data_IF_398830882190
#
_entry.id   IF_398830882190
#
_cell.length_a   1.000
_cell.length_b   1.000
_cell.length_c   1.000
_cell.angle_alpha   90.00
_cell.angle_beta   90.00
_cell.angle_gamma   90.00
#
_symmetry.space_group_name_H-M   'P 1'
#
loop_
_entity.id
_entity.type
_entity.pdbx_description
1 polymer ?
#
# COMPACT_ATOMS: atom_id res chain seq x y z
N UNK A 1 -33.53 -3.05 -8.62
CA UNK A 1 -31.67 -3.38 -8.33
C UNK A 1 -31.47 -2.49 -6.56
N UNK A 2 -31.00 -3.05 -5.67
CA UNK A 2 -30.54 -2.24 -4.76
C UNK A 2 -29.69 -0.97 -5.41
N UNK A 3 -29.32 0.05 -4.28
CA UNK A 3 -28.50 1.32 -4.02
C UNK A 3 -27.33 0.44 -3.82
N UNK A 4 -26.42 0.92 -4.58
CA UNK A 4 -24.89 0.85 -4.08
C UNK A 4 -24.84 1.25 -2.92
N UNK A 5 -23.80 -0.31 -2.15
CA UNK A 5 -23.49 -0.05 -0.27
C UNK A 5 -22.44 1.62 -0.38
N UNK A 6 -21.71 1.68 -1.51
CA UNK A 6 -20.96 2.44 -1.72
C UNK A 6 -20.89 3.54 -2.85
N UNK A 7 -19.98 4.46 -2.54
CA UNK A 7 -20.12 5.65 -3.81
C UNK A 7 -18.98 5.41 -3.73
N UNK A 8 -18.01 5.46 -5.13
CA UNK A 8 -16.75 5.80 -5.06
C UNK A 8 -15.92 7.10 -5.27
N UNK A 9 -15.34 7.90 -4.31
CA UNK A 9 -15.39 9.35 -3.97
C UNK A 9 -13.94 9.27 -4.69
N UNK A 10 -13.34 9.89 -5.29
CA UNK A 10 -11.72 10.24 -5.34
C UNK A 10 -11.10 10.46 -4.43
N UNK A 11 -9.91 10.28 -4.56
CA UNK A 11 -8.85 10.07 -3.21
C UNK A 11 -8.30 11.39 -2.73
N UNK A 12 -8.01 11.69 -1.32
CA UNK A 12 -8.20 13.17 -0.92
C UNK A 12 -6.82 13.23 0.02
N UNK A 13 -6.21 13.89 0.44
CA UNK A 13 -5.24 14.29 1.83
C UNK A 13 -5.75 13.38 2.67
N UNK A 14 -6.42 13.89 3.01
CA UNK A 14 -7.22 13.56 4.93
C UNK A 14 -7.37 11.84 4.42
N UNK A 15 -7.79 11.42 3.72
CA UNK A 15 -7.84 9.60 3.20
C UNK A 15 -6.10 9.11 3.66
N UNK A 16 -5.35 9.62 2.34
CA UNK A 16 -3.93 9.15 2.63
C UNK A 16 -3.47 9.63 3.72
N UNK A 17 -3.65 11.08 4.71
CA UNK A 17 -3.03 10.79 5.90
C UNK A 17 -3.89 9.91 7.26
N UNK A 18 -4.79 9.61 7.19
CA UNK A 18 -5.82 8.28 7.94
C UNK A 18 -4.85 7.37 7.32
N UNK A 19 -5.15 6.94 6.57
CA UNK A 19 -4.32 5.66 5.95
C UNK A 19 -2.80 5.55 6.46
N UNK A 20 -2.00 6.30 6.29
CA UNK A 20 -0.63 6.35 6.55
C UNK A 20 -0.42 5.95 8.20
N UNK A 21 -1.33 7.04 8.89
CA UNK A 21 -1.66 6.61 10.07
C UNK A 21 -2.06 5.20 10.70
N UNK A 22 -2.62 4.47 9.79
CA UNK A 22 -3.01 3.43 10.60
C UNK A 22 -1.79 2.34 9.96
N UNK A 23 -0.65 2.89 8.94
CA UNK A 23 -0.09 1.71 8.84
C UNK A 23 1.24 1.10 9.99
N UNK A 24 1.66 -0.17 9.47
CA UNK A 24 2.81 0.15 10.56
C UNK A 24 4.06 0.35 10.01
N UNK A 25 5.07 1.17 10.70
CA UNK A 25 6.08 1.98 10.40
C UNK A 25 7.25 0.93 10.03
N UNK A 26 7.32 -0.02 10.14
CA UNK A 26 8.73 -0.47 9.41
C UNK A 26 8.40 -1.89 8.30
N UNK A 27 6.92 -2.14 8.35
CA UNK A 27 6.85 -2.73 7.02
C UNK A 27 6.99 -2.45 5.95
N UNK A 28 7.97 -3.02 5.31
CA UNK A 28 8.33 -2.87 3.55
C UNK A 28 7.30 -3.65 2.79
N UNK A 29 6.41 -2.77 1.73
CA UNK A 29 5.32 -3.26 1.22
C UNK A 29 5.60 -4.37 0.41
N UNK A 30 6.78 -4.02 -0.57
CA UNK A 30 7.37 -4.51 -1.53
C UNK A 30 8.62 -4.91 -1.49
N UNK A 31 9.73 -5.70 -2.08
CA UNK A 31 10.88 -5.53 -1.99
C UNK A 31 11.28 -4.79 -2.57
N UNK A 32 13.03 -4.20 -2.00
CA UNK A 32 13.40 -2.43 -2.71
C UNK A 32 12.65 -2.10 -2.77
N UNK A 33 11.76 -1.13 -2.05
CA UNK A 33 10.66 -0.25 -2.45
C UNK A 33 11.33 0.36 -0.23
N UNK A 34 10.63 1.76 -0.15
CA UNK A 34 10.85 2.41 0.68
C UNK A 34 9.86 2.05 2.07
N UNK A 35 9.91 1.64 2.95
CA UNK A 35 9.23 1.38 4.43
C UNK A 35 8.37 2.57 4.63
N UNK A 36 7.19 1.72 5.52
CA UNK A 36 5.85 2.82 5.58
C UNK A 36 6.33 4.09 6.88
N UNK A 37 7.51 3.74 6.97
CA UNK A 37 7.99 4.84 7.96
C UNK A 37 8.52 6.12 7.49
N UNK A 38 8.85 6.32 6.17
CA UNK A 38 9.05 7.11 5.18
C UNK A 38 7.58 8.19 5.07
N UNK A 39 6.61 7.23 4.52
CA UNK A 39 4.95 7.69 4.36
C UNK A 39 5.09 8.60 5.78
N UNK A 40 5.06 7.75 7.01
CA UNK A 40 4.38 8.45 8.18
C UNK A 40 5.43 9.57 8.43
N UNK A 41 6.53 9.63 8.56
CA UNK A 41 7.59 11.24 9.04
C UNK A 41 7.18 12.36 7.20
N UNK A 42 6.97 11.94 6.60
CA UNK A 42 6.58 12.88 5.43
C UNK A 42 5.45 13.20 4.74
N UNK A 43 4.92 12.36 5.57
CA UNK A 43 3.17 12.68 4.44
C UNK A 43 2.82 14.18 4.72
N UNK A 44 3.20 14.89 5.61
CA UNK A 44 3.12 16.70 5.28
C UNK A 44 3.19 17.02 4.00
N UNK A 45 4.59 16.59 3.48
CA UNK A 45 5.21 16.72 2.44
C UNK A 45 4.59 16.06 1.51
N UNK A 46 4.65 14.85 1.55
CA UNK A 46 3.84 13.67 0.26
C UNK A 46 2.47 13.55 -0.20
N UNK A 47 1.41 14.23 0.93
CA UNK A 47 -0.07 13.76 0.77
C UNK A 47 -0.60 14.86 -0.80
N UNK A 48 -0.39 15.98 -0.85
CA UNK A 48 -0.73 16.55 -2.05
C UNK A 48 0.20 15.86 -3.16
N UNK A 49 1.51 16.11 -3.84
CA UNK A 49 1.23 15.23 -4.95
C UNK A 49 1.00 14.06 -5.12
N UNK A 50 0.99 13.14 -3.99
CA UNK A 50 0.77 11.51 -3.95
C UNK A 50 -1.04 11.87 -4.29
N UNK A 51 -1.56 12.83 -4.16
CA UNK A 51 -3.47 13.14 -4.36
C UNK A 51 -3.58 13.51 -5.79
N UNK A 52 -2.57 14.27 -6.74
CA UNK A 52 -2.16 14.76 -7.99
C UNK A 52 -2.33 13.28 -8.65
N UNK A 53 -1.06 12.70 -8.38
CA UNK A 53 -1.07 11.24 -8.85
C UNK A 53 -2.01 10.20 -8.88
N UNK A 54 -2.59 9.78 -8.16
CA UNK A 54 -3.64 9.29 -7.63
C UNK A 54 -5.52 9.77 -8.82
N UNK A 55 -5.49 10.85 -8.31
CA UNK A 55 -6.73 12.07 -9.28
C UNK A 55 -6.15 11.63 -10.64
N UNK A 56 -5.31 11.54 -11.18
CA UNK A 56 -4.73 11.21 -12.39
C UNK A 56 -4.85 9.81 -12.94
N UNK A 57 -4.34 9.16 -12.50
CA UNK A 57 -4.34 7.47 -12.64
C UNK A 57 -6.12 7.02 -12.88
N UNK A 58 -6.94 7.71 -11.68
CA UNK A 58 -8.47 7.61 -11.40
C UNK A 58 -9.13 8.28 -12.96
N UNK A 59 -8.55 9.24 -13.06
CA UNK A 59 -8.77 10.22 -14.59
C UNK A 59 -8.95 9.64 -15.81
N UNK A 60 -7.30 8.80 -15.62
CA UNK A 60 -6.89 8.41 -17.08
C UNK A 60 -7.64 6.78 -17.04
N UNK A 61 -8.56 5.89 -15.92
CA UNK A 61 -8.86 4.74 -16.13
C UNK A 61 -7.26 4.25 -15.97
N UNK A 62 -6.50 3.96 -15.50
CA UNK A 62 -4.99 3.52 -15.77
C UNK A 62 -4.63 3.11 -14.70
N UNK A 63 -4.50 1.62 -13.95
CA UNK A 63 -3.84 1.51 -13.01
C UNK A 63 -2.70 0.24 -13.37
N UNK A 64 -1.73 0.61 -12.89
CA UNK A 64 -0.04 0.51 -13.45
C UNK A 64 -0.04 -1.15 -12.87
N UNK A 65 0.11 -1.87 -14.02
CA UNK A 65 0.49 -3.92 -13.43
C UNK A 65 1.11 -3.86 -12.67
N UNK A 66 2.47 -3.37 -12.01
CA UNK A 66 3.19 -3.61 -10.95
C UNK A 66 1.86 -2.85 -9.56
N UNK A 67 0.96 -2.60 -9.47
CA UNK A 67 0.32 -2.10 -8.64
C UNK A 67 -0.86 -3.52 -8.39
N UNK A 68 -0.90 -4.24 -8.58
CA UNK A 68 -2.00 -5.42 -8.52
C UNK A 68 -1.23 -6.70 -8.21
N UNK A 69 -0.04 -6.68 -8.35
CA UNK A 69 1.09 -7.83 -7.51
C UNK A 69 1.15 -7.34 -6.50
N UNK A 70 0.92 -8.26 -5.24
CA UNK A 70 1.31 -8.36 -3.64
C UNK A 70 2.59 -9.38 -3.86
N UNK A 71 3.91 -9.07 -3.18
CA UNK A 71 5.04 -9.36 -3.09
C UNK A 71 4.73 -9.92 -1.55
N UNK A 72 5.00 -10.90 -0.99
CA UNK A 72 4.92 -11.60 0.19
C UNK A 72 6.18 -12.29 0.24
N UNK A 73 7.35 -11.36 0.85
CA UNK A 73 8.12 -11.88 1.64
C UNK A 73 8.24 -12.57 3.00
N UNK A 74 8.27 -14.14 2.52
CA UNK A 74 8.28 -15.04 3.46
C UNK A 74 9.36 -14.84 4.16
N UNK A 75 9.02 -13.99 5.35
CA UNK A 75 10.81 -14.47 6.57
C UNK A 75 10.32 -15.61 7.15
N UNK A 76 11.34 -16.65 6.76
CA UNK A 76 11.48 -17.44 7.48
C UNK A 76 11.79 -17.59 9.16
N UNK A 77 11.08 -18.09 9.91
CA UNK A 77 11.03 -18.23 11.44
C UNK A 77 12.49 -18.78 11.41
N UNK A 78 13.92 -18.23 12.15
CA UNK A 78 14.80 -18.74 12.52
C UNK A 78 14.71 -19.83 13.12
N UNK A 79 15.95 -21.37 12.36
CA UNK A 79 15.65 -22.37 12.84
C UNK A 79 14.55 -23.23 12.09
N UNK A 80 13.75 -22.89 11.43
CA UNK A 80 12.66 -23.50 10.09
C UNK A 80 13.92 -23.89 8.95
N UNK A 81 14.00 -24.73 8.59
CA UNK A 81 14.19 -24.58 6.85
C UNK A 81 12.83 -24.87 6.17
N UNK A 82 12.85 -23.95 5.27
CA UNK A 82 11.53 -23.42 4.09
C UNK A 82 11.55 -24.42 3.02
N UNK A 83 12.54 -25.14 2.42
CA UNK A 83 13.00 -25.33 1.25
C UNK A 83 12.14 -26.68 1.48
N UNK A 84 11.64 -27.26 2.12
CA UNK A 84 10.73 -28.70 1.88
C UNK A 84 9.61 -28.78 2.50
N UNK A 85 8.45 -28.48 2.06
CA UNK A 85 6.65 -28.67 2.85
C UNK A 85 6.90 -29.06 3.76
N UNK A 86 6.93 -28.83 4.95
CA UNK A 86 5.91 -29.94 5.91
C UNK A 86 7.48 -29.98 6.95
N UNK A 87 8.32 -29.20 6.98
CA UNK A 87 9.39 -29.14 7.94
C UNK A 87 8.98 -28.40 9.88
N UNK A 88 8.36 -29.58 10.11
CA UNK A 88 8.29 -28.70 11.73
C UNK A 88 9.44 -28.16 12.75
#
# INVERSE_FOLDING_TARGET
>A
YPEPLWKYEPISESILRSVVAKSTPWKATRSGTFPNSVYKFCIELLAGPLCVIFRALDSLGHEPADWRVTETIAGGKPGKDYSNPGAH
#
